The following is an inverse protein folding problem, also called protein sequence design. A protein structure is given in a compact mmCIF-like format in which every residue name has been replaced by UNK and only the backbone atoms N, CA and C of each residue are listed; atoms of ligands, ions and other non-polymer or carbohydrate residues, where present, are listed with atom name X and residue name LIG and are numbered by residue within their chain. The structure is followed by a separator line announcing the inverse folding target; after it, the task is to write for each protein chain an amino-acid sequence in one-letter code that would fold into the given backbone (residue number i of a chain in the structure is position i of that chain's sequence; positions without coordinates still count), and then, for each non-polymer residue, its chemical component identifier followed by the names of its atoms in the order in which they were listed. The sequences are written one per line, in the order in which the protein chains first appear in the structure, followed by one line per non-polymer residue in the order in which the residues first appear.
data_IF_221305883036
#
_entry.id   IF_221305883036
#
_cell.length_a   1.000
_cell.length_b   1.000
_cell.length_c   1.000
_cell.angle_alpha   90.00
_cell.angle_beta   90.00
_cell.angle_gamma   90.00
#
_symmetry.space_group_name_H-M   'P 1'
#
loop_
_entity.id
_entity.type
_entity.pdbx_description
1 polymer ?
#
# COMPACT_ATOMS: atom_id res chain seq x y z
N UNK A 1 -10.01 5.34 21.17
CA UNK A 1 -8.78 4.01 20.95
C UNK A 1 -8.54 4.01 19.36
N UNK A 2 -7.19 3.95 19.27
CA UNK A 2 -6.63 3.98 18.04
C UNK A 2 -6.53 2.34 17.60
N UNK A 3 -6.85 2.30 16.50
CA UNK A 3 -6.88 0.92 16.00
C UNK A 3 -6.33 0.54 14.48
N UNK A 4 -4.76 0.04 14.89
CA UNK A 4 -4.05 -0.25 13.41
C UNK A 4 -4.31 -0.88 13.15
N UNK A 5 -4.51 -1.09 11.31
CA UNK A 5 -4.76 -2.13 10.81
C UNK A 5 -3.39 -3.35 10.82
N UNK A 6 -4.56 -4.21 11.04
CA UNK A 6 -3.37 -5.73 10.94
C UNK A 6 -2.50 -5.66 9.48
N UNK A 7 -1.86 -6.65 9.50
CA UNK A 7 -1.53 -7.45 8.34
C UNK A 7 -2.65 -8.06 7.89
N UNK A 8 -3.31 -8.81 8.68
CA UNK A 8 -4.00 -9.48 8.74
C UNK A 8 -4.97 -8.74 7.47
N UNK A 9 -5.81 -7.62 7.55
CA UNK A 9 -6.60 -6.76 6.57
C UNK A 9 -6.38 -6.79 5.81
N UNK A 10 -5.35 -7.11 5.17
CA UNK A 10 -5.48 -6.41 3.76
C UNK A 10 -3.94 -8.01 2.96
N UNK A 11 -4.41 -8.16 2.30
CA UNK A 11 -3.96 -9.03 1.39
C UNK A 11 -1.75 -8.68 1.39
N UNK A 12 -1.36 -9.67 1.38
CA UNK A 12 -0.10 -9.68 1.30
C UNK A 12 0.58 -8.49 0.00
N UNK A 13 -0.14 -8.86 -0.67
CA UNK A 13 -0.23 -7.73 -2.16
C UNK A 13 -0.16 -6.67 -2.22
N UNK A 14 -1.27 -6.38 -1.20
CA UNK A 14 -1.70 -5.14 -0.97
C UNK A 14 -0.52 -4.06 -0.17
N UNK A 15 -0.26 -5.31 0.56
CA UNK A 15 1.10 -4.70 2.16
C UNK A 15 2.32 -4.39 1.08
N UNK A 16 2.97 -5.21 0.15
CA UNK A 16 3.64 -4.80 -0.60
C UNK A 16 3.66 -4.07 -0.96
N UNK A 17 2.78 -3.97 -2.04
CA UNK A 17 2.28 -2.21 -3.20
C UNK A 17 2.57 -1.53 -2.06
N UNK A 18 1.81 -1.19 -0.76
CA UNK A 18 2.01 -0.10 -0.21
C UNK A 18 3.39 0.19 0.17
N UNK A 19 4.13 -0.96 0.74
CA UNK A 19 5.44 -0.44 1.64
C UNK A 19 5.94 -0.50 -0.03
N UNK A 20 5.94 -0.76 -1.19
CA UNK A 20 6.88 -0.23 -2.09
C UNK A 20 6.66 1.43 -2.60
N UNK A 21 5.76 1.67 -2.26
CA UNK A 21 5.38 2.96 -2.98
C UNK A 21 5.48 4.10 -1.53
N UNK A 22 5.66 4.15 -0.60
CA UNK A 22 5.87 4.75 0.61
C UNK A 22 8.06 4.69 0.58
N UNK A 23 8.45 3.06 0.40
CA UNK A 23 9.38 3.80 0.56
C UNK A 23 10.52 4.01 -0.78
N UNK A 24 10.02 3.77 -1.90
CA UNK A 24 10.25 4.54 -2.90
C UNK A 24 10.28 5.47 -3.75
N UNK A 25 8.89 5.68 -3.70
CA UNK A 25 8.52 6.61 -4.15
C UNK A 25 7.90 6.37 -5.92
N UNK A 26 8.06 5.04 -5.60
CA UNK A 26 7.84 5.05 -7.29
C UNK A 26 6.42 4.67 -7.68
N UNK A 27 6.41 4.97 -9.11
CA UNK A 27 5.37 5.04 -10.05
C UNK A 27 4.38 3.46 -9.66
N UNK A 28 2.62 3.84 -9.46
CA UNK A 28 1.84 2.71 -9.69
C UNK A 28 2.42 1.60 -10.14
N UNK A 29 2.34 1.62 -11.28
CA UNK A 29 2.96 0.94 -12.30
C UNK A 29 4.28 -0.10 -11.72
N UNK A 30 4.97 0.62 -11.57
CA UNK A 30 5.91 0.01 -11.22
C UNK A 30 6.33 -0.88 -9.87
N UNK A 31 5.35 -0.72 -9.12
CA UNK A 31 5.11 -0.59 -7.35
C UNK A 31 4.22 -1.92 -7.91
N UNK A 32 3.29 -1.59 -8.71
CA UNK A 32 2.19 -3.13 -8.69
C UNK A 32 2.83 -4.38 -9.08
N UNK A 33 4.19 -3.81 -10.21
CA UNK A 33 5.19 -5.33 -10.93
C UNK A 33 5.82 -5.77 -9.71
N UNK A 34 6.14 -5.04 -8.58
CA UNK A 34 7.44 -5.52 -8.07
C UNK A 34 6.39 -6.26 -7.11
N UNK A 35 4.77 -5.70 -6.29
CA UNK A 35 3.89 -6.69 -5.72
C UNK A 35 3.38 -8.00 -6.54
N UNK A 36 3.81 -7.96 -7.65
CA UNK A 36 3.16 -9.27 -7.92
C UNK A 36 2.00 -8.95 -8.71
N UNK A 37 1.56 -8.14 -9.03
CA UNK A 37 0.27 -7.55 -9.73
C UNK A 37 1.07 -8.20 -10.95
N UNK A 38 0.54 -8.84 -12.18
CA UNK A 38 0.41 -8.95 -13.40
C UNK A 38 -0.45 -8.84 -14.89
N UNK A 39 0.19 -8.87 -15.97
CA UNK A 39 -0.85 -8.30 -16.64
C UNK A 39 -1.00 -6.96 -17.86
N UNK A 40 -1.85 -6.58 -18.20
CA UNK A 40 -2.16 -5.46 -18.26
C UNK A 40 -2.98 -4.65 -17.66
N UNK A 41 -3.64 -5.12 -16.69
CA UNK A 41 -4.37 -4.64 -15.74
C UNK A 41 -4.16 -4.68 -14.15
N UNK A 42 -2.59 -5.10 -14.13
CA UNK A 42 -1.81 -4.64 -13.23
C UNK A 42 -2.24 -2.87 -12.65
N UNK A 43 -2.15 -2.35 -13.29
CA UNK A 43 -1.72 -0.62 -12.29
C UNK A 43 -3.59 -0.60 -12.16
N UNK A 44 -4.70 -1.09 -13.12
CA UNK A 44 -5.95 -1.32 -12.91
C UNK A 44 -6.05 -1.81 -11.31
N UNK A 45 -5.61 -2.85 -11.19
CA UNK A 45 -5.96 -3.91 -10.04
C UNK A 45 -5.30 -3.18 -8.69
N UNK A 46 -3.99 -2.75 -9.15
CA UNK A 46 -3.63 -2.03 -7.57
C UNK A 46 -3.86 -0.48 -7.49
N UNK A 47 -4.34 -0.01 -8.56
CA UNK A 47 -5.43 1.41 -8.16
C UNK A 47 -6.54 1.37 -7.38
N UNK A 48 -6.72 -0.19 -7.37
CA UNK A 48 -8.46 -0.58 -6.81
C UNK A 48 -8.40 -0.34 -5.77
N UNK A 49 -7.06 -1.42 -5.13
CA UNK A 49 -6.61 -1.83 -3.82
C UNK A 49 -6.17 -0.80 -3.05
N UNK A 50 -5.53 0.18 -3.60
CA UNK A 50 -5.18 1.63 -3.27
C UNK A 50 -6.78 2.44 -2.30
N UNK A 51 -7.70 2.14 -3.43
CA UNK A 51 -8.89 3.04 -3.21
C UNK A 51 -9.74 2.30 -1.59
N UNK A 52 -9.20 0.87 -2.01
CA UNK A 52 -9.68 0.34 -0.48
C UNK A 52 -9.73 0.85 0.86
N UNK A 53 -10.81 1.73 1.65
CA UNK A 53 -10.69 2.20 2.35
C UNK A 53 -9.83 1.36 3.57
N UNK A 54 -8.95 0.08 3.76
CA UNK A 54 -8.71 -0.27 4.68
C UNK A 54 -6.93 -0.01 4.19
N UNK A 55 -6.59 -0.37 3.22
CA UNK A 55 -5.26 -0.10 2.18
C UNK A 55 -5.22 1.28 2.97
N UNK A 56 -6.68 2.61 2.62
CA UNK A 56 -5.39 3.92 2.51
C UNK A 56 -5.36 4.03 4.15
N UNK A 57 -5.54 3.25 5.04
CA UNK A 57 -5.51 3.30 6.10
C UNK A 57 -4.66 2.99 6.37
N UNK A 58 -4.05 1.66 6.39
CA UNK A 58 -2.66 1.10 5.85
C UNK A 58 -1.20 2.29 5.52
N UNK A 59 -1.49 2.75 4.16
CA UNK A 59 -0.76 3.58 3.82
C UNK A 59 -0.66 4.87 4.66
N UNK A 60 -1.41 5.13 5.14
CA UNK A 60 -1.18 6.83 5.93
C UNK A 60 -0.33 6.67 7.19
N UNK A 61 -0.62 5.12 8.11
CA UNK A 61 -0.06 4.68 9.37
C UNK A 61 1.59 4.77 8.27
N UNK A 62 1.71 4.00 7.39
CA UNK A 62 2.94 4.04 6.94
C UNK A 62 3.77 4.82 6.38
N UNK A 63 3.25 5.91 5.91
CA UNK A 63 3.58 7.55 5.56
C UNK A 63 4.16 7.98 7.12
N UNK A 64 3.28 8.14 7.39
CA UNK A 64 3.43 8.57 8.82
C UNK A 64 4.87 7.98 10.02
N UNK A 65 4.96 6.64 9.62
CA UNK A 65 5.79 6.37 10.15
C UNK A 65 7.33 6.27 9.43
N UNK A 66 6.93 6.67 8.13
CA UNK A 66 8.26 6.84 7.25
C UNK A 66 8.94 8.20 7.67
N UNK A 67 7.66 9.20 7.73
CA UNK A 67 8.12 10.54 7.98
C UNK A 67 8.34 11.16 9.08
N UNK A 68 8.23 9.83 10.27
CA UNK A 68 8.56 10.38 11.67
C UNK A 68 7.34 11.35 12.50
N UNK A 69 6.64 11.30 11.65
CA UNK A 69 5.45 12.10 12.05
C UNK A 69 4.73 11.79 13.09
N UNK A 70 4.36 10.74 13.77
CA UNK A 70 3.79 10.10 14.44
C UNK A 70 4.17 10.25 16.11
N UNK A 71 3.57 11.02 16.53
CA UNK A 71 4.31 11.86 18.30
C UNK A 71 4.33 11.05 19.29
#
# INVERSE_FOLDING_TARGET
MNKQIDSKDISPKAKLLVDTLVATGCTITKASKIAGYKGNSARVSASKMLRTPKVQQYMNQEIQRTLGLSA
#
